data_IF_558127278207
#
_entry.id   IF_558127278207
#
_cell.length_a   1.000
_cell.length_b   1.000
_cell.length_c   1.000
_cell.angle_alpha   90.00
_cell.angle_beta   90.00
_cell.angle_gamma   90.00
#
_symmetry.space_group_name_H-M   'P 1'
#
loop_
_entity.id
_entity.type
_entity.pdbx_description
1 polymer ?
#
# COMPACT_ATOMS: atom_id res chain seq x y z
N UNK A 1 2.48 22.06 -14.13
CA UNK A 1 3.44 20.72 -13.35
C UNK A 1 2.49 20.09 -12.63
N UNK A 2 1.40 20.42 -12.32
CA UNK A 2 0.14 19.66 -11.90
C UNK A 2 -0.48 18.34 -12.52
N UNK A 3 -0.70 18.11 -13.63
CA UNK A 3 -1.25 17.47 -14.33
C UNK A 3 0.00 16.32 -14.34
N UNK A 4 0.98 16.55 -14.50
CA UNK A 4 2.54 15.41 -14.58
C UNK A 4 2.86 14.41 -13.25
N UNK A 5 2.20 14.83 -11.96
CA UNK A 5 2.97 15.03 -10.76
C UNK A 5 1.48 14.37 -10.60
N UNK A 6 0.19 14.31 -10.86
CA UNK A 6 -0.89 13.47 -10.65
C UNK A 6 -0.55 12.33 -10.74
N UNK A 7 -0.46 12.23 -12.61
CA UNK A 7 0.23 11.40 -13.10
C UNK A 7 1.23 10.40 -12.05
N UNK A 8 1.87 11.02 -12.11
CA UNK A 8 3.11 10.43 -11.77
C UNK A 8 2.52 9.58 -10.09
N UNK A 9 1.70 10.11 -9.45
CA UNK A 9 1.34 10.02 -8.24
C UNK A 9 0.58 8.27 -8.51
N UNK A 10 -0.39 8.53 -9.61
CA UNK A 10 -1.42 7.15 -9.55
C UNK A 10 -0.13 6.38 -10.13
N UNK A 11 0.53 6.61 -11.10
CA UNK A 11 0.96 5.54 -11.85
C UNK A 11 2.14 4.69 -10.75
N UNK A 12 2.53 5.65 -9.98
CA UNK A 12 3.66 4.93 -8.49
C UNK A 12 2.82 4.46 -7.70
N UNK A 13 1.37 4.83 -6.68
CA UNK A 13 0.12 4.27 -6.17
C UNK A 13 -0.07 3.01 -6.50
N UNK A 14 -0.48 2.95 -8.29
CA UNK A 14 -0.78 1.33 -8.66
C UNK A 14 -0.08 0.29 -8.47
N UNK A 15 1.75 0.88 -9.02
CA UNK A 15 2.45 -0.31 -9.26
C UNK A 15 3.30 -0.30 -7.83
N UNK A 16 2.68 0.59 -6.88
CA UNK A 16 3.63 -0.06 -5.68
C UNK A 16 2.19 -0.84 -4.72
N UNK A 17 1.37 -0.64 -5.16
CA UNK A 17 0.15 -1.78 -4.62
C UNK A 17 0.17 -2.96 -5.04
N UNK A 18 0.57 -3.36 -6.49
CA UNK A 18 0.45 -4.08 -7.02
C UNK A 18 2.04 -5.39 -6.66
N UNK A 19 3.32 -4.01 -6.63
CA UNK A 19 4.44 -4.72 -6.12
C UNK A 19 4.24 -5.06 -4.48
N UNK A 20 3.40 -4.62 -3.36
CA UNK A 20 3.21 -5.21 -2.47
C UNK A 20 2.32 -6.80 -2.48
N UNK A 21 1.45 -7.10 -3.68
CA UNK A 21 0.66 -8.44 -3.56
C UNK A 21 1.58 -9.58 -3.55
N UNK A 22 2.42 -9.49 -3.12
CA UNK A 22 3.50 -11.24 -3.02
C UNK A 22 3.08 -11.88 -2.01
N UNK A 23 2.49 -11.74 -0.74
CA UNK A 23 2.42 -12.31 0.32
C UNK A 23 0.62 -12.02 0.59
N UNK A 24 0.07 -14.01 1.12
CA UNK A 24 -0.78 -14.03 1.73
C UNK A 24 -1.57 -12.47 2.72
N UNK A 25 -2.77 -11.72 2.27
CA UNK A 25 -3.04 -10.60 3.15
C UNK A 25 -2.25 -9.68 2.85
N UNK A 26 -1.16 -9.73 2.29
CA UNK A 26 -0.05 -8.41 2.50
C UNK A 26 -1.12 -7.21 2.09
N UNK A 27 -1.11 -6.98 0.79
CA UNK A 27 -1.67 -5.95 -0.17
C UNK A 27 -3.28 -5.74 0.24
N UNK A 28 -3.86 -6.78 0.64
CA UNK A 28 -5.55 -6.36 1.21
C UNK A 28 -5.85 -5.64 2.41
N UNK A 29 -5.01 -6.06 3.10
CA UNK A 29 -4.71 -5.80 4.69
C UNK A 29 -4.08 -4.22 5.13
N UNK A 30 -2.74 -3.84 4.17
CA UNK A 30 -2.31 -2.75 4.26
C UNK A 30 -3.13 -1.57 3.10
N UNK A 31 -3.87 -2.22 2.18
CA UNK A 31 -4.82 -1.28 1.51
C UNK A 31 -6.32 -0.99 2.59
N UNK A 32 -6.77 -1.96 3.34
CA UNK A 32 -7.80 -1.34 4.19
C UNK A 32 -7.40 -0.82 5.08
N UNK A 33 -6.39 -0.70 5.67
CA UNK A 33 -5.67 0.39 6.74
C UNK A 33 -5.59 2.07 5.70
N UNK A 34 -5.20 1.96 5.29
CA UNK A 34 -4.82 2.98 4.30
C UNK A 34 -6.46 3.58 4.15
N UNK A 35 -7.27 2.68 3.24
CA UNK A 35 -8.69 2.96 3.04
C UNK A 35 -9.68 3.52 4.05
N UNK A 36 -9.47 2.94 4.84
CA UNK A 36 -9.92 3.37 6.59
C UNK A 36 -9.63 4.87 7.00
N UNK A 37 -8.19 5.25 6.61
CA UNK A 37 -7.52 6.21 7.23
C UNK A 37 -8.27 7.62 6.20
N UNK A 38 -8.25 7.00 5.03
CA UNK A 38 -9.17 8.00 3.97
C UNK A 38 -10.71 8.24 4.21
N UNK A 39 -11.14 7.42 4.75
CA UNK A 39 -12.67 7.16 4.97
C UNK A 39 -12.69 7.92 6.19
N UNK A 40 -11.73 8.17 7.39
CA UNK A 40 -11.85 9.32 8.12
C UNK A 40 -11.50 10.28 7.76
N UNK A 41 -10.65 10.68 7.00
CA UNK A 41 -10.63 12.08 6.71
C UNK A 41 -11.29 12.81 5.89
N UNK A 42 -11.77 12.18 4.80
CA UNK A 42 -13.37 12.43 4.13
C UNK A 42 -14.05 12.87 5.28
N UNK A 43 -14.75 12.09 6.15
CA UNK A 43 -15.91 12.63 6.88
C UNK A 43 -14.85 13.95 7.48
N UNK A 44 -14.25 14.30 8.38
CA UNK A 44 -13.61 15.05 8.79
C UNK A 44 -13.73 16.60 7.47
N UNK A 45 -13.69 15.93 6.58
CA UNK A 45 -13.45 17.07 5.24
C UNK A 45 -14.94 17.32 4.79
N UNK A 46 -15.84 16.80 5.42
CA UNK A 46 -16.90 16.69 5.19
C UNK A 46 -17.46 16.04 3.44
N UNK A 47 -16.84 15.36 3.44
CA UNK A 47 -16.84 14.78 2.02
C UNK A 47 -17.40 13.53 1.48
N UNK A 48 -18.58 13.43 1.83
CA UNK A 48 -19.68 12.13 2.07
C UNK A 48 -18.91 11.12 0.88
N UNK A 49 -18.82 11.52 -0.09
CA UNK A 49 -18.81 10.57 -1.79
C UNK A 49 -17.72 9.62 -1.10
N UNK A 50 -16.49 10.71 -1.09
CA UNK A 50 -15.42 9.88 -1.27
C UNK A 50 -15.15 8.81 0.67
N UNK A 51 -16.31 9.44 1.79
CA UNK A 51 -16.06 8.79 2.70
C UNK A 51 -16.74 7.31 2.36
N UNK A 52 -17.54 7.12 1.40
CA UNK A 52 -18.92 6.12 1.29
C UNK A 52 -17.88 5.25 0.18
N UNK A 53 -17.00 5.48 -0.70
CA UNK A 53 -15.92 4.72 -1.61
C UNK A 53 -15.34 4.30 -0.73
N UNK A 54 -14.28 4.84 0.06
CA UNK A 54 -13.13 4.58 0.72
C UNK A 54 -13.73 3.50 1.85
N UNK A 55 -14.59 3.63 2.63
CA UNK A 55 -15.55 2.47 3.05
C UNK A 55 -15.92 1.53 2.69
N UNK A 56 -16.23 1.39 1.08
CA UNK A 56 -16.55 0.30 0.71
C UNK A 56 -15.09 -0.29 0.43
N UNK A 57 -14.46 0.45 0.23
CA UNK A 57 -13.09 -0.07 -0.02
C UNK A 57 -12.69 -0.95 0.90
N UNK A 58 -12.88 -0.48 2.72
CA UNK A 58 -12.29 -1.29 3.71
C UNK A 58 -13.73 -2.67 3.63
N UNK A 59 -14.81 -2.25 3.68
CA UNK A 59 -15.79 -3.49 3.22
C UNK A 59 -15.21 -4.70 2.06
N UNK A 60 -14.87 -4.41 1.26
CA UNK A 60 -14.11 -5.14 0.23
C UNK A 60 -13.06 -5.69 0.54
N UNK A 61 -12.41 -5.36 1.12
CA UNK A 61 -10.95 -5.55 1.36
C UNK A 61 -11.00 -6.53 2.44
N UNK A 62 -11.95 -6.48 3.73
CA UNK A 62 -12.16 -7.11 4.74
C UNK A 62 -12.98 -8.59 4.19
N UNK A 63 -13.88 -8.33 3.35
CA UNK A 63 -14.55 -9.71 2.87
C UNK A 63 -13.91 -10.36 2.15
N UNK A 64 -12.53 -9.78 1.24
CA UNK A 64 -11.45 -10.72 0.62
C UNK A 64 -10.91 -11.30 1.86
N UNK A 65 -10.15 -10.38 2.51
CA UNK A 65 -9.22 -11.36 3.71
C UNK A 65 -9.73 -13.00 4.21
N UNK A 66 -11.09 -12.77 4.33
CA UNK A 66 -11.48 -14.08 4.66
C UNK A 66 -10.89 -15.23 4.06
N UNK A 67 -10.46 -14.94 3.04
CA UNK A 67 -10.23 -15.90 2.30
C UNK A 67 -8.89 -15.92 1.68
N UNK A 68 -8.53 -14.93 1.70
CA UNK A 68 -6.94 -14.19 0.96
C UNK A 68 -5.81 -14.55 2.41
N UNK A 69 -6.58 -14.50 3.97
CA UNK A 69 -5.47 -14.85 5.07
C UNK A 69 -4.73 -16.22 4.82
N UNK A 70 -3.11 -16.24 5.44
CA UNK A 70 -2.30 -16.84 5.58
C UNK A 70 -3.19 -18.28 5.99
N UNK A 71 -3.60 -19.43 5.38
CA UNK A 71 -3.03 -20.05 3.88
C UNK A 71 -4.22 -19.49 2.84
N UNK A 72 -4.25 -18.79 2.08
CA UNK A 72 -5.13 -18.31 1.08
C UNK A 72 -5.45 -19.03 0.16
N UNK A 73 -7.14 -18.96 -0.16
CA UNK A 73 -7.62 -19.82 -0.94
C UNK A 73 -8.06 -19.34 -1.95
N UNK A 74 -7.95 -18.21 -2.47
CA UNK A 74 -7.91 -17.38 -3.03
C UNK A 74 -7.17 -15.90 -3.34
N UNK A 75 -6.99 -15.77 -4.48
CA UNK A 75 -5.41 -14.41 -4.94
C UNK A 75 -6.44 -13.76 -5.57
N UNK A 76 -5.32 -12.61 -5.44
CA UNK A 76 -5.82 -11.15 -6.11
C UNK A 76 -5.71 -10.45 -6.94
N UNK A 77 -4.39 -11.02 -7.55
CA UNK A 77 -4.06 -10.81 -9.02
C UNK A 77 -3.59 -9.63 -9.56
N UNK A 78 -3.41 -9.21 -10.56
CA UNK A 78 -2.93 -7.47 -11.00
C UNK A 78 -3.88 -7.19 -11.05
N UNK A 79 -5.42 -7.41 -11.37
CA UNK A 79 -6.58 -6.90 -11.76
C UNK A 79 -7.11 -6.19 -10.23
N UNK A 80 -6.71 -6.86 -9.57
CA UNK A 80 -7.23 -6.15 -8.05
C UNK A 80 -6.26 -5.38 -6.88
N UNK A 81 -5.04 -5.76 -7.63
CA UNK A 81 -3.96 -4.90 -7.14
C UNK A 81 -3.16 -3.95 -7.44
N UNK A 82 -4.12 -3.88 -8.90
CA UNK A 82 -3.91 -2.28 -9.86
C UNK A 82 -5.14 -1.68 -9.29
N UNK A 83 -6.56 -2.05 -8.97
CA UNK A 83 -7.95 -1.06 -8.70
C UNK A 83 -6.93 -0.60 -7.46
N UNK A 84 -6.98 -1.68 -6.40
CA UNK A 84 -7.01 -1.01 -5.00
C UNK A 84 -6.13 -0.06 -5.26
N UNK A 85 -4.85 0.09 -5.83
CA UNK A 85 -3.66 1.03 -6.20
C UNK A 85 -4.11 1.95 -6.47
N UNK A 86 -5.21 1.99 -7.40
CA UNK A 86 -5.52 3.29 -8.38
C UNK A 86 -6.79 4.18 -7.41
N UNK A 87 -7.42 3.01 -6.89
CA UNK A 87 -8.62 3.49 -6.15
C UNK A 87 -7.67 4.61 -4.74
N UNK A 88 -7.01 4.07 -4.26
CA UNK A 88 -6.16 4.56 -2.91
C UNK A 88 -5.80 6.04 -3.27
N UNK A 89 -5.00 6.31 -4.72
CA UNK A 89 -4.49 7.20 -5.49
C UNK A 89 -5.75 8.08 -5.74
N UNK A 90 -6.46 7.91 -6.72
CA UNK A 90 -7.65 8.65 -6.70
C UNK A 90 -8.27 9.07 -5.22
N UNK A 91 -8.59 8.76 -4.53
CA UNK A 91 -8.89 9.22 -3.42
C UNK A 91 -7.78 10.33 -3.20
N UNK A 92 -6.80 9.98 -2.64
CA UNK A 92 -5.90 11.14 -1.89
C UNK A 92 -6.06 12.40 -3.12
N UNK A 93 -5.56 11.62 -4.35
CA UNK A 93 -5.55 12.95 -5.39
C UNK A 93 -7.18 14.04 -5.07
N UNK A 94 -8.08 13.18 -5.14
CA UNK A 94 -9.88 14.09 -4.79
C UNK A 94 -9.75 14.89 -3.49
N UNK A 95 -8.93 14.42 -2.48
CA UNK A 95 -8.82 15.04 -1.55
C UNK A 95 -7.92 16.20 -1.11
N UNK A 96 -7.13 16.37 -2.56
CA UNK A 96 -6.04 17.24 -2.29
C UNK A 96 -4.77 17.23 -1.26
N UNK A 97 -4.78 15.61 -1.03
CA UNK A 97 -4.24 15.47 -0.03
C UNK A 97 -2.37 14.16 -0.75
N UNK A 98 -2.40 14.37 -1.69
CA UNK A 98 -1.79 13.15 -2.80
C UNK A 98 -0.68 12.99 -2.27
N UNK A 99 0.17 14.30 -1.71
CA UNK A 99 1.75 14.18 -0.52
C UNK A 99 1.95 12.91 1.08
N UNK A 100 0.74 13.35 1.01
CA UNK A 100 0.82 12.36 2.44
C UNK A 100 0.79 10.50 1.74
N UNK A 101 0.64 10.12 0.80
CA UNK A 101 0.41 8.41 0.45
C UNK A 101 1.98 8.07 0.76
N UNK A 102 2.92 8.76 0.81
CA UNK A 102 4.25 8.35 0.90
C UNK A 102 4.65 7.63 2.41
N UNK A 103 3.62 8.02 3.05
CA UNK A 103 3.45 8.36 4.80
C UNK A 103 2.12 7.33 5.02
N UNK A 104 1.27 7.77 4.59
CA UNK A 104 0.01 6.45 5.38
C UNK A 104 -0.03 5.02 3.89
N UNK A 105 0.69 5.44 3.13
CA UNK A 105 0.82 3.85 2.32
C UNK A 105 2.63 3.45 2.14
N UNK A 106 2.96 4.09 3.44
CA UNK A 106 4.61 4.05 3.25
C UNK A 106 5.22 2.38 3.39
N UNK A 107 4.10 1.23 3.76
CA UNK A 107 4.59 0.17 3.39
C UNK A 107 4.90 -0.03 1.35
N UNK A 108 3.50 0.85 0.65
CA UNK A 108 3.69 0.42 -0.70
C UNK A 108 4.77 1.07 -0.84
N UNK A 109 5.71 2.03 -0.44
CA UNK A 109 6.39 3.46 -0.90
C UNK A 109 7.54 2.44 -0.68
N UNK A 110 7.64 1.54 0.14
CA UNK A 110 9.45 1.22 0.85
C UNK A 110 9.44 -0.23 -0.07
N UNK A 111 8.15 -0.98 -0.27
CA UNK A 111 8.44 -2.18 -1.24
C UNK A 111 8.82 -1.85 -2.61
N UNK A 112 8.43 -0.79 -3.02
CA UNK A 112 8.61 0.05 -4.62
C UNK A 112 10.62 0.05 -4.51
N UNK A 113 10.60 1.38 -3.79
CA UNK A 113 11.90 1.86 -2.86
C UNK A 113 12.73 0.57 -2.64
N UNK A 114 12.70 -0.09 -2.35
CA UNK A 114 13.08 -1.87 -2.21
C UNK A 114 13.80 -1.98 -3.63
N UNK A 115 13.13 -2.31 -4.50
CA UNK A 115 13.47 -3.08 -5.79
C UNK A 115 14.39 -1.90 -6.70
N UNK A 116 13.92 -0.37 -6.89
CA UNK A 116 14.48 0.60 -7.10
C UNK A 116 16.08 0.64 -6.71
N UNK A 117 16.21 0.42 -5.20
CA UNK A 117 17.60 0.36 -5.29
C UNK A 117 18.36 -0.61 -5.28
N UNK A 118 17.51 -2.08 -5.11
CA UNK A 118 18.10 -2.91 -5.66
C UNK A 118 18.55 -3.03 -7.02
N UNK A 119 17.94 -2.64 -7.88
CA UNK A 119 18.15 -2.83 -9.48
C UNK A 119 19.32 -1.76 -9.69
N UNK A 120 19.31 -0.19 -9.19
CA UNK A 120 20.33 0.64 -9.17
C UNK A 120 21.54 -0.24 -8.87
N UNK A 121 21.75 -1.20 -7.84
CA UNK A 121 22.58 -1.06 -7.01
C UNK A 121 23.27 -2.27 -8.17
N UNK A 122 22.07 -3.14 -8.42
CA UNK A 122 22.96 -4.55 -9.47
C UNK A 122 23.71 -3.84 -10.72
N UNK A 123 22.34 -2.85 -11.25
CA UNK A 123 23.09 -2.17 -12.56
C UNK A 123 24.45 -1.58 -12.22
N UNK A 124 24.72 -0.93 -11.27
CA UNK A 124 25.99 -0.07 -11.53
C UNK A 124 27.18 -1.00 -10.73
N UNK A 125 26.61 -1.53 -9.36
CA UNK A 125 27.85 -2.47 -9.00
C UNK A 125 28.37 -3.76 -8.86
N UNK A 126 26.96 -4.50 -9.46
CA UNK A 126 26.88 -5.50 -9.78
C UNK A 126 26.76 -6.73 -8.16
N UNK A 127 26.57 -5.68 -7.23
CA UNK A 127 26.16 -6.22 -6.07
C UNK A 127 24.27 -5.97 -5.32
N UNK A 128 23.85 -7.15 -5.29
CA UNK A 128 22.60 -7.00 -4.29
C UNK A 128 22.67 -6.33 -2.87
N UNK A 129 21.93 -5.41 -2.73
CA UNK A 129 21.61 -4.34 -1.15
C UNK A 129 20.87 -5.65 -0.35
N UNK A 130 19.63 -6.11 -1.19
CA UNK A 130 18.60 -6.93 -0.39
C UNK A 130 19.16 -8.10 -0.88
N UNK A 131 18.75 -9.01 0.02
CA UNK A 131 18.70 -10.81 -0.61
C UNK A 131 17.53 -11.27 -1.60
N UNK A 132 16.16 -10.46 -1.72
CA UNK A 132 15.72 -10.44 -2.47
C UNK A 132 14.95 -9.22 -2.25
N UNK A 133 13.71 -8.54 -3.43
CA UNK A 133 13.27 -7.60 -3.38
C UNK A 133 11.43 -8.07 -4.43
N UNK A 134 10.73 -7.30 -3.71
CA UNK A 134 10.17 -6.64 -2.89
C UNK A 134 10.94 -6.73 -1.79
N UNK A 135 10.48 -6.06 -0.87
CA UNK A 135 11.16 -6.07 1.01
C UNK A 135 10.53 -7.34 1.51
N UNK A 136 8.86 -7.61 1.66
CA UNK A 136 8.74 -8.54 2.45
C UNK A 136 9.47 -9.97 1.81
N UNK A 137 10.24 -10.34 0.73
CA UNK A 137 10.69 -11.52 0.29
C UNK A 137 12.39 -11.17 0.72
N UNK A 138 12.54 -10.41 1.48
CA UNK A 138 13.56 -9.87 1.88
C UNK A 138 13.70 -10.56 2.92
N UNK A 139 12.73 -10.52 4.12
CA UNK A 139 12.42 -10.66 5.28
C UNK A 139 12.34 -12.26 5.11
N UNK A 140 11.61 -13.08 4.54
CA UNK A 140 11.26 -14.40 4.28
C UNK A 140 12.28 -15.15 4.38
N UNK A 141 13.45 -14.41 2.99
CA UNK A 141 14.77 -15.07 3.06
C UNK A 141 16.04 -14.75 4.49
N UNK A 142 15.46 -14.19 5.40
CA UNK A 142 16.18 -13.76 6.44
C UNK A 142 15.37 -14.71 7.51
N UNK A 143 14.43 -15.34 7.20
CA UNK A 143 13.83 -16.77 8.34
C UNK A 143 12.49 -16.30 9.52
N UNK A 144 12.28 -15.21 8.58
CA UNK A 144 10.63 -14.78 8.98
C UNK A 144 9.42 -15.66 8.61
N UNK A 145 8.24 -15.63 9.11
CA UNK A 145 7.70 -16.43 8.86
C UNK A 145 6.72 -15.43 7.96
N UNK A 146 5.98 -15.88 6.90
CA UNK A 146 5.33 -14.92 6.10
C UNK A 146 3.94 -14.59 7.28
N UNK A 147 3.79 -15.25 7.95
CA UNK A 147 1.93 -13.84 8.77
C UNK A 147 2.90 -13.44 9.62
N UNK A 148 4.18 -13.68 10.12
CA UNK A 148 4.82 -12.44 11.00
C UNK A 148 5.19 -11.16 9.90
N UNK A 149 5.78 -11.78 9.02
CA UNK A 149 5.81 -10.24 8.14
C UNK A 149 5.01 -9.69 7.37
N UNK A 150 3.45 -9.72 7.38
CA UNK A 150 2.23 -9.54 6.78
C UNK A 150 1.73 -8.26 8.24
N UNK A 151 1.72 -9.38 9.49
CA UNK A 151 1.09 -8.66 10.84
C UNK A 151 2.01 -7.61 10.93
N UNK A 152 3.21 -7.31 10.79
CA UNK A 152 4.35 -6.47 11.22
C UNK A 152 4.04 -5.16 10.26
N UNK A 153 3.78 -5.43 9.01
CA UNK A 153 3.44 -4.45 7.88
C UNK A 153 2.38 -3.86 8.29
N UNK A 154 1.31 -4.14 8.88
CA UNK A 154 -0.13 -4.22 8.90
C UNK A 154 0.30 -3.26 10.44
N UNK A 155 0.99 -3.62 11.18
CA UNK A 155 1.35 -2.96 12.53
C UNK A 155 1.80 -1.01 12.08
N UNK A 156 2.90 -1.76 11.45
CA UNK A 156 3.55 -0.41 10.77
C UNK A 156 2.90 0.28 9.99
N UNK A 157 2.00 0.08 9.19
CA UNK A 157 0.80 0.88 8.00
C UNK A 157 -0.23 1.57 9.18
N UNK A 158 -0.56 0.77 10.70
CA UNK A 158 -1.53 1.79 11.32
C UNK A 158 -0.44 2.59 11.95
N UNK A 159 0.78 2.68 12.25
CA UNK A 159 1.29 3.87 12.68
C UNK A 159 1.63 4.66 12.04
N UNK A 160 1.81 4.71 10.85
CA UNK A 160 1.98 5.58 9.79
C UNK A 160 0.98 6.28 9.29
N UNK A 161 -0.35 5.81 9.37
CA UNK A 161 -1.63 6.42 9.02
C UNK A 161 -2.20 7.26 10.83
N UNK A 162 -1.31 7.16 11.68
CA UNK A 162 -1.84 7.56 12.95
C UNK A 162 -0.79 9.10 12.50
N UNK A 163 0.47 8.47 11.97
CA UNK A 163 1.22 10.10 11.93
C UNK A 163 0.98 10.87 10.66
N UNK A 164 0.25 10.38 9.71
CA UNK A 164 -0.47 11.15 8.41
C UNK A 164 -1.42 12.31 9.12
N UNK A 165 -2.01 11.36 10.12
CA UNK A 165 -3.57 12.15 10.50
C UNK A 165 -3.08 13.47 11.28
N UNK A 166 -1.90 12.96 12.18
CA UNK A 166 -1.32 14.36 13.02
C UNK A 166 -0.33 15.31 12.18
N UNK A 167 -0.13 15.01 10.85
CA UNK A 167 0.32 15.92 9.64
C UNK A 167 -0.71 16.56 9.14
N UNK A 168 -1.91 15.91 8.98
CA UNK A 168 -2.87 16.51 8.09
C UNK A 168 -3.54 17.84 9.05
N UNK A 169 -2.97 17.89 10.56
CA UNK A 169 -4.09 18.83 11.35
C UNK A 169 -3.39 20.19 11.47
#
# INVERSE_FOLDING_TARGET
LYIPFIIFVVVATVNSANLTDGLDGLAAGVTLIVAAFFSLMAIDQGSNSLAIFSSAIVGACLGFLRFNSHPAKVFMGDTGSLALGGAIATTAVLMNVALIIPIVGGIFFIETLSVIIQVISFKTTGKRVFKMTPLHHHFELSGWKETKVVTVFWIVTVILCLIGALALK
#
